data_IF_645062640984
#
_entry.id   IF_645062640984
#
_cell.length_a   1.000
_cell.length_b   1.000
_cell.length_c   1.000
_cell.angle_alpha   90.00
_cell.angle_beta   90.00
_cell.angle_gamma   90.00
#
_symmetry.space_group_name_H-M   'P 1'
#
loop_
_entity.id
_entity.type
_entity.pdbx_description
1 polymer ?
#
# COMPACT_ATOMS: atom_id res chain seq x y z
N UNK A 1 -6.40 -10.80 -3.89
CA UNK A 1 -5.51 -12.01 -5.47
C UNK A 1 -4.52 -11.06 -4.87
N UNK A 2 -3.41 -12.14 -4.46
CA UNK A 2 -2.04 -11.84 -4.33
C UNK A 2 -1.38 -11.69 -5.46
N UNK A 3 -0.57 -10.80 -6.06
CA UNK A 3 0.53 -10.29 -6.66
C UNK A 3 2.28 -10.92 -6.13
N UNK A 4 2.61 -11.25 -7.72
CA UNK A 4 3.91 -11.21 -7.05
C UNK A 4 4.64 -11.00 -8.83
N UNK A 5 5.71 -10.10 -8.47
CA UNK A 5 6.67 -9.70 -9.54
C UNK A 5 8.45 -9.83 -9.34
N UNK A 6 8.77 -10.75 -10.17
CA UNK A 6 9.98 -10.22 -10.10
C UNK A 6 10.94 -8.92 -10.78
N UNK A 7 11.60 -8.39 -9.59
CA UNK A 7 12.54 -7.44 -9.92
C UNK A 7 14.02 -7.25 -10.29
N UNK A 8 14.81 -6.74 -10.67
CA UNK A 8 16.00 -6.81 -11.27
C UNK A 8 16.71 -6.95 -10.15
N UNK A 9 16.57 -6.70 -8.77
CA UNK A 9 17.68 -7.17 -8.07
C UNK A 9 17.50 -8.60 -6.75
N UNK A 10 17.05 -9.84 -7.89
CA UNK A 10 16.95 -10.62 -7.39
C UNK A 10 16.35 -10.87 -5.68
N UNK A 11 15.42 -10.23 -5.59
CA UNK A 11 13.92 -10.49 -5.17
C UNK A 11 12.65 -10.69 -5.54
N UNK A 12 11.92 -10.54 -4.85
CA UNK A 12 9.65 -10.54 -5.48
C UNK A 12 9.77 -10.13 -3.53
N UNK A 13 8.93 -9.22 -5.12
CA UNK A 13 7.60 -8.83 -3.98
C UNK A 13 6.16 -9.19 -3.56
N UNK A 14 5.87 -9.91 -2.49
CA UNK A 14 4.38 -10.79 -2.38
C UNK A 14 3.63 -9.70 -1.70
N UNK A 15 2.71 -9.26 -1.92
CA UNK A 15 1.70 -8.46 -0.83
C UNK A 15 0.05 -8.60 -0.81
N UNK A 16 -0.38 -7.91 0.35
CA UNK A 16 -1.65 -8.29 0.48
C UNK A 16 -2.05 -6.70 1.27
N UNK A 17 -3.06 -6.01 0.78
CA UNK A 17 -3.99 -5.24 1.27
C UNK A 17 -5.71 -5.23 1.65
N UNK A 18 -6.15 -4.98 3.17
CA UNK A 18 -7.20 -4.89 3.07
C UNK A 18 -7.57 -3.83 4.07
N UNK A 19 -9.22 -3.18 3.64
CA UNK A 19 -9.83 -2.14 4.93
C UNK A 19 -11.13 -2.94 5.17
N UNK A 20 -11.46 -2.58 6.08
CA UNK A 20 -12.49 -2.68 6.89
C UNK A 20 -13.35 -1.69 7.82
N UNK A 21 -14.21 -1.56 7.81
CA UNK A 21 -15.24 -0.34 8.05
C UNK A 21 -15.29 -0.03 10.06
N UNK A 22 -15.00 -1.35 10.35
CA UNK A 22 -14.66 -1.19 11.32
C UNK A 22 -16.19 -1.88 12.36
N UNK A 23 -16.02 -1.56 13.79
CA UNK A 23 -17.71 -1.99 14.54
C UNK A 23 -18.17 -0.64 14.95
N UNK A 24 -18.12 0.26 14.67
CA UNK A 24 -18.70 1.62 15.10
C UNK A 24 -18.76 2.83 14.57
N UNK A 25 -17.89 3.05 12.93
CA UNK A 25 -18.18 4.00 11.82
C UNK A 25 -18.99 3.36 10.99
N UNK A 26 -19.85 4.02 10.41
CA UNK A 26 -20.84 3.63 9.52
C UNK A 26 -20.24 3.82 7.81
N UNK A 27 -19.52 4.59 7.93
CA UNK A 27 -18.83 4.10 6.20
C UNK A 27 -16.80 4.19 6.37
N UNK A 28 -16.93 3.72 5.36
CA UNK A 28 -14.88 3.59 5.48
C UNK A 28 -14.60 5.06 4.81
N UNK A 29 -13.71 5.70 5.38
CA UNK A 29 -13.23 6.51 4.71
C UNK A 29 -11.86 6.29 4.50
N UNK A 30 -11.09 4.99 5.19
CA UNK A 30 -9.62 4.50 4.48
C UNK A 30 -9.59 4.76 3.04
N UNK A 31 -8.79 4.82 2.40
CA UNK A 31 -8.44 4.43 1.17
C UNK A 31 -6.77 3.54 0.85
N UNK A 32 -6.73 2.22 0.56
CA UNK A 32 -5.66 1.65 -0.01
C UNK A 32 -4.76 1.34 -1.34
N UNK A 33 -4.19 1.40 -1.55
CA UNK A 33 -3.77 0.96 -2.84
C UNK A 33 -2.07 -0.26 -3.07
N UNK A 34 -2.01 -0.94 -3.88
CA UNK A 34 -0.67 -1.57 -4.14
C UNK A 34 -0.39 -1.50 -5.61
N UNK A 35 0.79 -1.29 -6.24
CA UNK A 35 0.90 -1.85 -7.59
C UNK A 35 2.80 -2.42 -7.58
N UNK A 36 2.66 -3.85 -7.95
CA UNK A 36 3.30 -4.73 -7.95
C UNK A 36 3.74 -4.78 -9.75
N UNK A 37 3.95 -3.92 -10.40
CA UNK A 37 4.09 -4.31 -11.86
C UNK A 37 4.95 -5.36 -12.33
N UNK A 38 4.46 -6.35 -13.33
CA UNK A 38 5.22 -7.43 -13.74
C UNK A 38 6.31 -6.86 -14.51
N UNK A 39 7.20 -7.84 -15.10
CA UNK A 39 8.48 -7.51 -15.55
C UNK A 39 8.59 -6.95 -17.15
N UNK A 40 6.78 -7.79 -17.53
CA UNK A 40 6.40 -7.22 -18.48
C UNK A 40 5.67 -5.23 -18.92
N UNK A 41 5.38 -5.01 -17.80
CA UNK A 41 4.97 -4.10 -17.64
C UNK A 41 5.65 -2.45 -17.54
N UNK A 42 5.01 -1.66 -18.25
CA UNK A 42 5.61 -0.41 -18.09
C UNK A 42 5.96 0.60 -17.14
N UNK A 43 5.19 0.68 -15.99
CA UNK A 43 5.31 0.52 -14.69
C UNK A 43 6.42 -0.26 -13.99
N UNK A 44 7.12 -1.42 -14.47
CA UNK A 44 8.28 -2.11 -14.40
C UNK A 44 9.43 -1.15 -13.75
N UNK A 45 9.75 0.05 -14.69
CA UNK A 45 10.90 0.59 -14.59
C UNK A 45 11.03 1.71 -13.48
N UNK A 46 9.70 1.86 -13.06
CA UNK A 46 9.50 2.47 -11.78
C UNK A 46 9.71 1.96 -10.28
N UNK A 47 9.17 0.53 -10.12
CA UNK A 47 9.14 -0.34 -9.31
C UNK A 47 7.76 -0.43 -8.40
N UNK A 48 7.66 -1.06 -7.24
CA UNK A 48 6.26 -1.50 -6.69
C UNK A 48 6.26 0.33 -6.19
N UNK A 49 4.50 0.79 -5.82
CA UNK A 49 4.54 1.58 -4.89
C UNK A 49 2.74 0.78 -4.06
N UNK A 50 3.22 1.23 -2.66
CA UNK A 50 2.09 0.73 -1.71
C UNK A 50 1.46 2.31 -1.10
N UNK A 51 0.43 2.18 -0.75
CA UNK A 51 -0.37 3.72 -0.51
C UNK A 51 -1.38 2.58 0.65
N UNK A 52 -1.19 3.79 1.61
CA UNK A 52 -2.54 3.77 3.14
C UNK A 52 -2.99 5.58 3.02
N UNK A 53 -4.12 5.45 3.01
CA UNK A 53 -4.62 7.40 3.15
C UNK A 53 -5.85 7.26 3.95
N UNK A 54 -6.01 7.43 5.12
CA UNK A 54 -7.27 7.74 6.24
C UNK A 54 -7.82 9.39 5.88
N UNK A 55 -9.06 9.19 5.39
CA UNK A 55 -9.48 10.21 5.61
C UNK A 55 -10.82 11.03 6.57
N UNK A 56 -10.24 12.26 6.39
CA UNK A 56 -10.89 13.00 7.34
C UNK A 56 -12.37 13.82 6.71
N UNK A 57 -13.36 13.97 7.42
CA UNK A 57 -14.17 15.21 7.04
C UNK A 57 -15.70 14.65 7.55
N UNK A 58 -16.36 15.60 7.76
CA UNK A 58 -17.77 15.28 7.58
C UNK A 58 -18.33 14.55 6.78
N UNK A 59 -19.33 13.56 6.73
CA UNK A 59 -19.79 12.75 6.18
C UNK A 59 -19.44 11.85 5.06
N UNK A 60 -19.49 11.64 4.02
CA UNK A 60 -18.65 10.88 2.93
C UNK A 60 -17.26 11.70 2.60
N UNK A 61 -16.99 13.06 3.04
CA UNK A 61 -15.89 13.98 2.34
C UNK A 61 -14.61 13.65 2.67
N UNK A 62 -14.73 12.31 3.50
CA UNK A 62 -13.25 11.84 3.84
C UNK A 62 -13.09 10.77 2.97
N UNK A 63 -13.89 9.95 2.80
CA UNK A 63 -14.26 8.78 1.83
C UNK A 63 -13.49 9.45 0.73
N UNK A 64 -13.89 10.76 0.18
CA UNK A 64 -13.73 11.79 -1.05
C UNK A 64 -12.05 11.85 -1.22
N UNK A 65 -11.31 12.14 0.03
CA UNK A 65 -10.60 13.41 0.12
C UNK A 65 -9.38 11.92 -0.05
N UNK A 66 -9.78 10.95 0.60
CA UNK A 66 -8.53 9.50 0.34
C UNK A 66 -8.31 9.02 -0.77
N UNK A 67 -9.72 8.84 -1.61
CA UNK A 67 -9.27 7.92 -2.58
C UNK A 67 -8.65 9.06 -3.86
N UNK A 68 -8.73 10.44 -3.78
CA UNK A 68 -8.50 11.72 -4.30
C UNK A 68 -7.08 11.05 -3.87
N UNK A 69 -6.74 11.07 -2.73
CA UNK A 69 -5.18 11.09 -2.65
C UNK A 69 -3.81 9.54 -2.98
N UNK A 70 -4.79 8.75 -2.71
CA UNK A 70 -4.07 7.77 -3.12
C UNK A 70 -4.29 7.50 -4.72
N UNK A 71 -5.21 7.94 -5.39
CA UNK A 71 -5.78 7.82 -7.55
C UNK A 71 -4.44 8.98 -7.50
N UNK A 72 -4.51 10.14 -7.03
CA UNK A 72 -3.51 11.33 -7.65
C UNK A 72 -2.03 11.05 -7.18
N UNK A 73 -1.63 10.59 -6.30
CA UNK A 73 -0.27 10.06 -5.62
C UNK A 73 0.36 8.71 -7.25
N UNK A 74 -0.56 7.64 -6.68
CA UNK A 74 -0.43 6.43 -8.09
C UNK A 74 -0.20 7.28 -9.32
N UNK A 75 -0.59 7.87 -9.73
CA UNK A 75 -1.07 8.38 -11.38
C UNK A 75 0.44 9.04 -11.28
N UNK A 76 0.82 9.80 -11.07
CA UNK A 76 1.62 10.91 -10.55
C UNK A 76 2.57 10.18 -10.70
N UNK A 77 2.89 9.79 -9.76
CA UNK A 77 4.31 8.38 -9.13
C UNK A 77 4.74 8.34 -10.77
N UNK A 78 4.03 7.11 -11.30
CA UNK A 78 4.18 6.33 -12.49
C UNK A 78 4.34 7.19 -13.66
N UNK A 79 3.77 8.79 -13.71
CA UNK A 79 3.92 9.78 -14.75
C UNK A 79 5.16 10.03 -15.35
N UNK A 80 6.01 10.03 -13.91
CA UNK A 80 7.48 11.20 -13.73
C UNK A 80 8.40 10.11 -14.05
N UNK A 81 9.65 10.69 -14.77
CA UNK A 81 10.40 9.66 -15.09
C UNK A 81 12.03 10.50 -13.53
N UNK A 82 11.73 11.14 -12.61
CA UNK A 82 12.64 12.00 -11.87
C UNK A 82 12.75 11.01 -11.18
N UNK A 83 13.94 11.36 -9.73
CA UNK A 83 14.56 10.07 -8.73
C UNK A 83 13.02 9.82 -8.20
N UNK A 84 12.75 8.55 -7.09
CA UNK A 84 11.71 8.54 -6.12
C UNK A 84 11.17 9.61 -5.18
N UNK A 85 12.52 10.23 -4.73
CA UNK A 85 12.34 11.34 -3.66
C UNK A 85 11.48 12.12 -4.36
N UNK A 86 11.67 12.60 -5.46
CA UNK A 86 10.97 14.11 -6.08
C UNK A 86 9.82 13.78 -6.85
N UNK A 87 10.08 12.10 -7.08
CA UNK A 87 8.37 12.26 -7.82
C UNK A 87 7.16 11.67 -6.43
N UNK A 88 7.90 11.20 -5.32
CA UNK A 88 7.28 11.22 -4.13
C UNK A 88 6.46 12.32 -3.48
N UNK A 89 7.25 13.85 -4.04
CA UNK A 89 7.18 15.01 -3.34
C UNK A 89 6.02 16.01 -4.21
N UNK A 90 6.46 15.51 -5.43
CA UNK A 90 5.59 15.81 -6.71
C UNK A 90 4.19 15.50 -6.47
N UNK A 91 3.98 14.05 -6.29
CA UNK A 91 2.55 13.28 -5.69
C UNK A 91 2.10 13.65 -4.97
N UNK A 92 2.90 13.80 -3.78
CA UNK A 92 1.88 14.48 -2.67
C UNK A 92 1.45 15.69 -2.63
N UNK A 93 2.19 16.89 -3.16
CA UNK A 93 1.70 18.45 -3.53
C UNK A 93 0.41 17.84 -4.43
N UNK A 94 0.91 17.59 -5.87
CA UNK A 94 -0.18 16.96 -6.60
C UNK A 94 -1.30 17.00 -6.20
N UNK A 95 -1.35 15.86 -5.14
CA UNK A 95 -2.85 15.10 -4.41
C UNK A 95 -3.48 16.33 -2.86
N UNK A 96 -2.22 16.75 -2.95
CA UNK A 96 -2.53 18.32 -2.20
C UNK A 96 -3.67 19.31 -2.51
N UNK A 97 -3.35 19.44 -3.94
CA UNK A 97 -3.98 20.66 -5.08
C UNK A 97 -5.43 19.70 -5.57
N UNK A 98 -5.58 18.87 -5.60
CA UNK A 98 -6.32 18.04 -6.11
C UNK A 98 -7.46 17.80 -5.44
N UNK A 99 -7.56 17.37 -4.02
CA UNK A 99 -8.09 17.45 -2.84
C UNK A 99 -8.60 18.89 -2.28
N UNK A 100 -7.97 19.51 -2.82
CA UNK A 100 -8.13 21.42 -2.26
C UNK A 100 -8.89 21.70 -3.58
N UNK A 101 -8.94 21.63 -4.65
CA UNK A 101 -9.57 21.59 -6.12
C UNK A 101 -10.92 21.32 -5.59
N UNK A 102 -10.91 20.20 -5.47
CA UNK A 102 -12.51 19.39 -5.26
C UNK A 102 -13.39 19.81 -4.34
N UNK A 103 -12.73 20.05 -3.30
CA UNK A 103 -13.73 20.80 -2.05
C UNK A 103 -14.15 22.05 -2.51
N UNK A 104 -13.10 22.71 -3.37
CA UNK A 104 -13.84 24.37 -4.13
C UNK A 104 -14.87 24.45 -5.00
N UNK A 105 -14.96 23.01 -5.55
CA UNK A 105 -15.95 22.51 -6.28
C UNK A 105 -17.10 22.01 -5.80
N UNK A 106 -17.08 21.50 -4.81
CA UNK A 106 -18.35 20.71 -4.10
C UNK A 106 -18.34 20.83 -3.10
N UNK A 107 -19.48 21.72 -2.51
CA UNK A 107 -19.57 22.35 -1.09
C UNK A 107 -19.64 21.20 0.04
N UNK A 108 -20.23 19.92 -0.11
CA UNK A 108 -20.24 19.15 0.64
C UNK A 108 -19.32 18.36 1.44
N UNK A 109 -18.02 18.53 0.25
CA UNK A 109 -16.79 18.57 0.52
C UNK A 109 -15.64 18.81 0.94
N UNK A 110 -16.19 20.43 1.32
CA UNK A 110 -15.24 21.57 1.57
C UNK A 110 -14.74 21.33 2.98
N UNK A 111 -13.41 21.76 2.80
CA UNK A 111 -12.71 21.11 4.35
C UNK A 111 -12.18 19.96 4.92
N UNK A 112 -12.66 19.03 3.77
CA UNK A 112 -12.53 17.48 3.56
C UNK A 112 -10.56 17.43 3.86
N UNK A 113 -9.82 16.36 3.94
CA UNK A 113 -8.42 15.93 4.15
C UNK A 113 -8.43 14.42 4.23
N UNK A 114 -7.04 13.99 4.38
CA UNK A 114 -6.66 12.81 4.58
C UNK A 114 -5.19 12.57 5.03
N UNK A 115 -4.85 11.91 5.45
CA UNK A 115 -3.41 11.23 5.78
C UNK A 115 -3.33 11.04 4.10
N UNK A 116 -1.88 10.25 4.39
CA UNK A 116 -1.04 9.63 3.10
C UNK A 116 0.68 9.11 3.41
N UNK A 117 0.36 7.89 3.43
CA UNK A 117 1.71 7.21 3.65
C UNK A 117 1.93 6.50 2.60
N UNK A 118 2.99 6.74 2.23
CA UNK A 118 3.29 5.76 0.87
C UNK A 118 4.98 4.91 0.63
N UNK A 119 5.10 4.05 0.33
CA UNK A 119 6.23 3.12 0.31
C UNK A 119 6.52 2.82 -1.20
N UNK A 120 7.75 3.31 -2.11
CA UNK A 120 7.87 3.07 -2.84
C UNK A 120 9.32 2.47 -2.76
N UNK A 121 8.92 1.28 -3.79
CA UNK A 121 10.01 -0.08 -3.59
C UNK A 121 10.75 0.20 -4.99
N UNK A 122 12.24 0.68 -5.59
CA UNK A 122 12.59 0.83 -6.50
C UNK A 122 14.05 0.20 -6.60
N UNK A 123 14.61 -0.14 -7.37
CA UNK A 123 16.17 -0.75 -7.20
C UNK A 123 16.70 -1.47 -5.78
N UNK A 124 15.86 -2.54 -5.60
CA UNK A 124 16.35 -2.93 -3.78
C UNK A 124 16.27 -2.47 -2.96
N UNK A 125 15.89 -0.61 -2.93
CA UNK A 125 15.57 -0.28 -1.94
C UNK A 125 14.02 -0.22 -1.56
N UNK A 126 13.68 0.81 -0.48
CA UNK A 126 12.08 1.53 0.10
C UNK A 126 12.73 2.30 -0.26
N UNK A 127 11.66 3.65 -0.17
CA UNK A 127 11.40 5.42 0.43
C UNK A 127 10.38 5.08 1.04
N UNK A 128 10.20 6.27 1.69
CA UNK A 128 8.78 6.62 2.42
C UNK A 128 8.43 8.12 1.76
N UNK A 129 7.06 8.34 1.73
CA UNK A 129 6.75 9.21 1.41
C UNK A 129 5.86 9.09 2.58
N UNK A 130 5.39 10.25 3.31
CA UNK A 130 4.61 10.72 5.02
C UNK A 130 3.65 11.86 4.90
N UNK A 131 2.37 12.21 5.34
CA UNK A 131 1.69 12.86 5.94
C UNK A 131 0.50 12.30 6.56
N UNK A 132 0.54 12.62 7.84
CA UNK A 132 -0.37 12.57 9.02
C UNK A 132 0.51 11.25 10.44
N UNK A 133 -0.31 10.57 10.08
CA UNK A 133 -0.47 9.32 11.24
C UNK A 133 -0.63 7.96 10.96
N UNK A 134 -1.21 8.31 9.79
CA UNK A 134 -0.74 6.58 9.65
C UNK A 134 0.27 6.20 9.36
N UNK A 135 0.56 5.26 9.59
CA UNK A 135 2.02 4.54 10.13
C UNK A 135 2.57 3.11 8.62
N UNK A 136 3.70 3.61 8.55
CA UNK A 136 4.63 2.40 7.95
C UNK A 136 5.63 2.03 8.64
N UNK A 137 6.33 0.48 8.91
CA UNK A 137 7.02 -0.23 9.95
C UNK A 137 8.05 -1.38 8.22
N UNK A 138 9.05 -1.42 9.41
CA UNK A 138 10.02 -2.75 8.88
C UNK A 138 10.46 -3.70 9.25
N UNK A 139 9.19 -4.77 9.37
CA UNK A 139 10.39 -5.93 10.14
C UNK A 139 11.42 -6.79 9.64
N UNK A 140 12.36 -6.62 10.23
CA UNK A 140 13.93 -7.31 9.80
C UNK A 140 14.05 -7.87 11.00
N UNK A 141 14.75 -9.36 10.80
CA UNK A 141 14.90 -10.41 12.02
C UNK A 141 14.43 -10.17 13.48
N UNK A 142 13.04 -10.05 13.33
CA UNK A 142 12.52 -10.59 14.15
C UNK A 142 11.71 -8.68 14.67
N UNK A 143 12.91 -7.56 14.50
CA UNK A 143 12.78 -6.57 14.76
C UNK A 143 11.60 -5.69 14.37
N UNK A 144 10.72 -5.33 14.82
CA UNK A 144 9.66 -4.30 13.98
C UNK A 144 10.64 -2.83 14.33
N UNK A 145 10.62 -1.93 13.09
CA UNK A 145 10.91 -0.87 13.49
C UNK A 145 9.84 0.16 12.76
N UNK A 146 9.14 1.39 13.57
CA UNK A 146 8.55 2.15 12.46
C UNK A 146 9.08 2.93 11.71
N UNK A 147 8.79 3.49 10.35
CA UNK A 147 9.56 4.35 9.60
C UNK A 147 9.00 5.65 9.20
N UNK A 148 7.87 5.89 9.27
CA UNK A 148 6.92 7.20 9.34
C UNK A 148 7.26 7.97 10.86
N UNK A 149 6.87 8.99 10.94
CA UNK A 149 6.81 9.96 12.12
C UNK A 149 5.42 10.61 12.37
N UNK A 150 4.84 9.98 13.35
CA UNK A 150 3.74 10.58 13.79
C UNK A 150 3.43 12.03 13.50
N UNK A 151 2.52 12.49 12.78
CA UNK A 151 2.53 14.28 12.55
C UNK A 151 1.27 14.32 13.30
N UNK A 152 0.94 14.34 15.01
CA UNK A 152 0.06 14.44 15.54
C UNK A 152 1.00 15.50 16.86
N UNK A 153 -0.32 16.24 17.28
CA UNK A 153 -0.18 16.91 18.91
C UNK A 153 0.67 16.21 20.09
N UNK A 154 0.37 15.03 20.22
CA UNK A 154 1.04 14.24 20.82
C UNK A 154 2.30 13.46 20.14
N UNK A 155 2.30 13.28 19.48
CA UNK A 155 3.65 13.09 18.83
C UNK A 155 4.69 14.18 18.77
N UNK A 156 4.12 15.41 18.46
CA UNK A 156 4.94 16.88 18.25
C UNK A 156 5.60 16.83 20.52
N UNK A 157 4.56 16.92 21.08
CA UNK A 157 4.61 17.06 22.66
C UNK A 157 5.69 16.51 23.20
N UNK A 158 5.59 14.86 22.75
CA UNK A 158 6.66 13.79 23.56
C UNK A 158 7.91 14.23 22.18
N UNK A 159 8.22 14.63 21.67
CA UNK A 159 9.09 15.45 20.70
C UNK A 159 10.45 16.43 21.21
N UNK A 160 9.46 17.27 21.78
CA UNK A 160 9.73 18.56 22.47
C UNK A 160 9.52 18.12 23.86
N UNK A 161 9.83 17.12 24.50
CA UNK A 161 9.76 16.83 26.05
C UNK A 161 8.39 17.60 27.11
N UNK A 162 7.45 17.60 25.98
CA UNK A 162 6.39 18.40 26.80
C UNK A 162 5.71 17.19 27.43
N UNK A 163 5.83 15.83 26.94
CA UNK A 163 4.94 14.92 27.63
C UNK A 163 5.25 13.51 27.03
N UNK A 164 5.63 13.23 27.90
CA UNK A 164 5.90 11.12 28.10
C UNK A 164 5.01 10.53 26.89
N UNK A 165 5.11 9.19 26.48
CA UNK A 165 4.73 8.26 25.71
C UNK A 165 3.31 7.75 26.63
N UNK A 166 3.90 7.24 28.23
CA UNK A 166 2.86 7.04 29.46
C UNK A 166 1.68 7.89 29.04
N UNK A 167 2.14 9.46 29.87
CA UNK A 167 0.56 10.34 29.75
C UNK A 167 -0.18 10.43 28.13
N UNK A 168 0.78 10.09 27.55
CA UNK A 168 0.11 10.36 25.82
C UNK A 168 -1.52 9.06 25.61
N UNK A 169 -0.86 7.67 26.45
CA UNK A 169 -1.73 6.71 26.41
C UNK A 169 -2.73 7.06 26.91
N UNK A 170 -2.78 8.09 28.23
CA UNK A 170 -4.06 8.26 29.47
C UNK A 170 -4.71 9.92 28.76
N UNK A 171 -4.13 10.70 28.03
CA UNK A 171 -4.70 12.39 27.80
C UNK A 171 -5.76 11.75 26.36
N UNK A 172 -6.70 12.34 26.67
CA UNK A 172 -7.66 12.56 25.62
C UNK A 172 -7.24 13.86 24.85
N UNK A 173 -7.94 13.21 23.28
CA UNK A 173 -7.53 14.57 22.41
C UNK A 173 -5.87 14.26 21.42
N UNK A 174 -5.56 12.93 21.78
CA UNK A 174 -4.00 12.60 20.99
C UNK A 174 -4.06 12.37 19.80
N UNK A 175 -5.16 12.24 18.50
CA UNK A 175 -4.77 12.06 17.55
C UNK A 175 -5.28 13.08 16.76
N UNK A 176 -5.32 14.54 17.45
CA UNK A 176 -5.47 15.65 16.53
C UNK A 176 -3.76 15.25 15.54
N UNK A 177 -4.41 15.56 14.12
CA UNK A 177 -3.27 15.56 13.06
C UNK A 177 -3.15 16.56 12.85
N UNK A 178 -1.60 17.59 13.10
CA UNK A 178 -1.00 18.38 12.69
C UNK A 178 -0.93 18.94 11.36
N UNK A 179 -0.57 17.83 10.48
CA UNK A 179 -0.41 17.75 8.75
C UNK A 179 -1.40 17.04 8.38
N UNK A 180 -1.93 17.32 7.51
CA UNK A 180 -2.76 16.68 6.08
C UNK A 180 -3.25 16.90 4.85
N UNK A 181 -3.15 16.26 3.59
CA UNK A 181 -3.22 16.74 2.48
C UNK A 181 -5.22 17.39 2.14
N UNK A 182 -5.47 18.36 1.72
CA UNK A 182 -6.61 19.04 1.41
C UNK A 182 -7.02 20.07 2.82
N UNK A 183 -5.82 20.15 3.64
CA UNK A 183 -6.23 21.07 4.59
C UNK A 183 -5.81 22.35 4.76
N UNK A 184 -4.54 22.31 4.02
CA UNK A 184 -3.93 23.66 3.86
C UNK A 184 -3.66 24.11 2.35
N UNK A 185 -3.54 25.24 1.90
CA UNK A 185 -2.63 25.37 0.58
C UNK A 185 -1.14 24.85 0.81
N UNK A 186 -0.41 24.94 1.30
CA UNK A 186 0.84 24.42 1.42
C UNK A 186 0.82 23.11 2.36
N UNK A 187 1.57 22.24 1.55
CA UNK A 187 1.85 20.67 2.54
C UNK A 187 3.16 20.64 2.40
N UNK A 188 3.84 20.04 3.95
CA UNK A 188 5.08 19.79 3.60
C UNK A 188 5.29 18.42 3.77
N UNK A 189 5.24 17.48 2.77
CA UNK A 189 5.39 15.77 2.96
C UNK A 189 6.94 15.61 3.53
N UNK A 190 6.99 14.67 3.77
CA UNK A 190 8.17 14.29 4.64
C UNK A 190 8.38 13.10 3.86
N UNK A 191 9.30 13.32 3.05
CA UNK A 191 9.92 12.30 2.13
C UNK A 191 11.55 11.75 2.12
N UNK A 192 11.78 10.52 2.87
CA UNK A 192 13.07 10.34 2.70
C UNK A 192 13.95 10.92 1.62
N UNK A 193 15.03 11.14 1.44
CA UNK A 193 16.41 11.68 0.91
C UNK A 193 17.05 10.20 0.26
N UNK A 194 17.30 9.56 0.67
CA UNK A 194 17.98 8.30 0.32
C UNK A 194 16.64 6.75 1.22
N UNK A 195 17.16 6.03 0.53
CA UNK A 195 16.15 4.95 0.51
C UNK A 195 17.16 3.53 1.51
N UNK A 196 16.24 2.75 1.79
CA UNK A 196 17.02 1.91 2.89
C UNK A 196 17.10 0.32 1.81
N UNK A 197 17.93 0.31 1.67
CA UNK A 197 18.21 -1.24 1.37
C UNK A 197 17.23 -2.48 1.55
N UNK A 198 16.33 -3.03 1.11
CA UNK A 198 15.92 -4.24 1.12
C UNK A 198 16.72 -5.51 1.58
N UNK A 199 16.33 -6.26 2.25
CA UNK A 199 16.72 -7.84 1.76
C UNK A 199 15.84 -8.90 1.99
N UNK A 200 16.10 -10.28 1.41
CA UNK A 200 15.52 -11.51 1.64
C UNK A 200 14.65 -11.30 3.28
N UNK A 201 13.69 -11.54 3.68
CA UNK A 201 13.10 -12.27 4.75
C UNK A 201 12.31 -10.69 5.55
N UNK A 202 12.82 -9.47 4.89
CA UNK A 202 12.02 -8.29 5.29
C UNK A 202 10.53 -8.70 5.32
N UNK A 203 10.01 -7.96 5.90
CA UNK A 203 8.21 -7.36 5.79
C UNK A 203 8.17 -6.34 5.96
N UNK A 204 7.81 -5.53 4.86
CA UNK A 204 6.56 -3.88 5.04
C UNK A 204 5.24 -4.10 5.63
N UNK A 205 5.26 -3.22 6.75
CA UNK A 205 3.69 -3.08 6.87
C UNK A 205 3.38 -1.71 6.53
N UNK A 206 2.47 -1.47 6.41
CA UNK A 206 1.48 -0.14 6.19
C UNK A 206 -0.27 0.04 6.73
N UNK A 207 -0.43 1.03 7.78
CA UNK A 207 -1.57 0.86 8.66
C UNK A 207 -2.04 1.92 8.63
N UNK A 208 -3.41 2.29 8.84
CA UNK A 208 -4.25 3.62 9.37
C UNK A 208 -4.47 3.37 11.00
N UNK A 209 -4.61 4.71 11.65
CA UNK A 209 -4.80 4.44 12.88
C UNK A 209 -5.47 3.62 13.62
N UNK A 210 -6.84 2.85 12.83
CA UNK A 210 -7.50 1.84 13.54
C UNK A 210 -6.84 0.72 13.55
N UNK A 211 -5.46 0.38 13.21
CA UNK A 211 -4.89 -0.50 13.43
C UNK A 211 -3.84 -0.04 14.76
N UNK A 212 -3.28 0.35 14.89
CA UNK A 212 -1.69 0.86 15.37
C UNK A 212 -2.53 1.37 16.74
N UNK A 213 -3.61 1.74 17.32
CA UNK A 213 -4.44 2.36 18.35
C UNK A 213 -4.98 0.89 18.78
N UNK A 214 -5.12 -0.16 18.11
CA UNK A 214 -6.07 -1.35 18.60
C UNK A 214 -4.63 -2.07 19.07
N UNK A 215 -4.41 -2.45 18.26
CA UNK A 215 -3.35 -3.56 18.23
C UNK A 215 -1.20 -2.48 18.38
N UNK A 216 -1.16 -3.51 19.62
CA UNK A 216 0.31 -3.08 20.26
C UNK A 216 1.50 -3.45 19.26
N UNK A 217 2.62 -3.09 19.33
CA UNK A 217 4.01 -2.82 17.96
C UNK A 217 4.19 -4.82 18.06
N UNK A 218 4.36 -5.36 19.26
CA UNK A 218 4.67 -6.69 19.61
C UNK A 218 3.95 -7.78 18.98
N UNK A 219 2.60 -7.39 18.74
CA UNK A 219 1.35 -8.25 18.24
C UNK A 219 1.58 -8.16 16.36
N UNK A 220 1.76 -6.71 16.35
CA UNK A 220 2.06 -6.61 14.76
C UNK A 220 3.02 -7.39 14.32
N UNK A 221 4.19 -7.23 14.64
CA UNK A 221 5.50 -7.94 14.76
C UNK A 221 5.29 -9.74 14.49
N UNK A 222 4.54 -9.87 15.29
CA UNK A 222 4.09 -11.43 15.31
C UNK A 222 3.46 -12.22 14.61
N UNK A 223 1.74 -11.52 14.08
CA UNK A 223 1.53 -11.58 13.05
C UNK A 223 2.03 -11.39 11.44
N UNK A 224 2.74 -10.11 11.38
CA UNK A 224 3.53 -9.35 9.95
C UNK A 224 4.05 -11.31 10.13
N UNK A 225 4.80 -11.68 10.81
CA UNK A 225 6.02 -12.56 10.47
C UNK A 225 5.49 -13.90 10.00
N UNK A 226 4.11 -14.33 10.42
CA UNK A 226 3.80 -15.88 10.65
C UNK A 226 3.63 -16.34 9.23
N UNK A 227 3.09 -15.70 8.59
CA UNK A 227 2.20 -16.31 7.22
C UNK A 227 1.88 -15.39 5.87
N UNK A 228 1.50 -15.90 4.75
CA UNK A 228 1.07 -15.46 3.66
C UNK A 228 0.37 -14.15 3.98
N UNK A 229 0.56 -13.34 3.09
CA UNK A 229 0.57 -11.44 3.69
C UNK A 229 -0.89 -11.26 3.64
N UNK A 230 -1.71 -12.11 2.87
CA UNK A 230 -3.47 -12.06 2.81
C UNK A 230 -3.92 -12.32 4.18
N UNK A 231 -3.24 -13.79 4.73
CA UNK A 231 -3.71 -13.82 5.92
C UNK A 231 -3.31 -13.01 7.21
N UNK A 232 -2.06 -12.77 7.37
CA UNK A 232 -1.73 -11.50 8.35
C UNK A 232 -2.60 -10.43 8.32
N UNK A 233 -2.81 -9.84 7.00
CA UNK A 233 -3.98 -9.01 7.24
C UNK A 233 -5.27 -9.19 7.70
N UNK A 234 -5.40 -10.51 7.51
CA UNK A 234 -6.91 -10.75 7.81
C UNK A 234 -6.96 -10.70 9.54
N UNK A 235 -5.86 -11.70 9.99
CA UNK A 235 -5.69 -11.47 11.66
C UNK A 235 -5.34 -10.04 11.78
N UNK A 236 -4.54 -9.76 11.23
CA UNK A 236 -4.38 -8.08 12.00
C UNK A 236 -5.89 -7.17 12.79
N UNK A 237 -6.10 -7.47 11.18
CA UNK A 237 -7.72 -6.71 11.05
C UNK A 237 -8.33 -7.64 12.12
N UNK A 238 -9.01 -8.42 12.31
CA UNK A 238 -9.65 -8.87 13.23
C UNK A 238 -8.95 -9.19 14.77
N UNK A 239 -7.73 -8.82 15.24
CA UNK A 239 -7.31 -8.15 16.09
C UNK A 239 -7.95 -7.27 16.51
N UNK A 240 -7.65 -6.01 15.67
CA UNK A 240 -8.46 -4.48 16.02
C UNK A 240 -9.84 -4.49 15.80
N UNK A 241 -10.47 -5.35 15.62
CA UNK A 241 -12.11 -5.49 15.55
C UNK A 241 -12.46 -6.28 16.99
N UNK A 242 -11.58 -7.19 17.06
CA UNK A 242 -11.55 -7.89 18.65
C UNK A 242 -11.31 -6.52 19.79
N UNK A 243 -10.42 -6.06 19.16
CA UNK A 243 -10.25 -4.75 20.54
C UNK A 243 -11.01 -3.69 20.27
N UNK A 244 -12.50 -3.64 19.65
CA UNK A 244 -13.41 -3.02 20.00
C UNK A 244 -13.55 -2.04 18.60
N UNK A 245 -12.50 -2.42 17.35
CA UNK A 245 -13.05 -1.78 16.42
C UNK A 245 -13.26 0.45 16.05
N UNK A 246 -13.13 0.76 16.92
CA UNK A 246 -13.40 2.01 17.10
C UNK A 246 -13.21 2.86 15.91
N UNK A 247 -12.24 2.62 14.93
CA UNK A 247 -12.59 3.25 13.38
C UNK A 247 -12.16 2.33 12.45
N UNK A 248 -12.26 3.02 11.20
CA UNK A 248 -12.22 2.34 10.21
C UNK A 248 -10.58 1.72 10.09
N UNK A 249 -10.01 0.48 9.55
CA UNK A 249 -8.51 -0.59 9.84
C UNK A 249 -8.38 -0.98 8.73
N UNK A 250 -7.02 -0.39 8.50
CA UNK A 250 -6.63 -0.56 7.06
C UNK A 250 -5.26 -1.36 7.25
N UNK A 251 -4.88 -2.18 6.72
CA UNK A 251 -3.71 -3.02 6.79
C UNK A 251 -2.63 -3.17 5.23
N UNK A 252 -1.77 -3.24 5.10
CA UNK A 252 -0.89 -3.94 4.15
C UNK A 252 0.39 -4.51 4.68
N UNK A 253 0.50 -5.84 3.92
CA UNK A 253 2.00 -6.86 4.36
C UNK A 253 2.62 -6.70 3.12
N UNK A 254 3.61 -6.75 2.77
CA UNK A 254 4.55 -7.38 1.95
C UNK A 254 5.78 -7.63 2.61
N UNK A 255 5.80 -9.13 1.88
CA UNK A 255 7.02 -9.85 2.46
C UNK A 255 8.69 -9.74 0.57
N UNK A 256 9.97 -9.44 1.32
CA UNK A 256 10.20 -10.00 -0.04
C UNK A 256 11.40 -11.05 0.54
N UNK A 257 10.71 -11.56 -0.55
CA UNK A 257 10.78 -13.00 -0.87
C UNK A 257 12.05 -13.19 -1.69
N UNK A 258 12.83 -14.24 -1.69
CA UNK A 258 13.87 -14.89 -2.80
C UNK A 258 12.97 -14.80 -4.49
N UNK A 259 13.52 -14.81 -5.38
CA UNK A 259 12.70 -15.20 -6.48
C UNK A 259 12.08 -16.06 -6.75
N UNK A 260 10.98 -16.42 -7.65
CA UNK A 260 10.51 -17.64 -7.92
C UNK A 260 11.51 -18.21 -8.72
N UNK A 261 11.93 -19.68 -8.28
CA UNK A 261 12.24 -21.09 -9.14
C UNK A 261 12.05 -20.72 -10.59
N UNK A 262 12.70 -20.80 -11.60
CA UNK A 262 12.10 -20.29 -13.02
C UNK A 262 10.87 -21.73 -13.11
N UNK A 263 9.57 -21.66 -13.28
CA UNK A 263 8.78 -22.55 -13.40
C UNK A 263 9.35 -24.01 -14.63
N UNK A 264 9.75 -24.41 -14.73
CA UNK A 264 10.18 -25.87 -15.30
C UNK A 264 9.05 -25.78 -16.49
N UNK A 265 9.11 -25.12 -17.98
CA UNK A 265 8.47 -25.74 -18.56
C UNK A 265 8.13 -27.07 -18.74
N UNK A 266 6.53 -27.13 -19.06
CA UNK A 266 5.96 -28.69 -18.80
C UNK A 266 6.90 -29.13 -20.01
N UNK A 267 7.69 -30.11 -19.68
CA UNK A 267 8.21 -30.99 -21.17
C UNK A 267 7.51 -31.79 -21.73
N UNK A 268 7.18 -30.92 -22.78
CA UNK A 268 6.21 -31.53 -23.87
C UNK A 268 6.93 -32.82 -24.33
N UNK A 269 6.50 -34.09 -22.89
CA UNK A 269 6.92 -35.68 -23.41
C UNK A 269 6.06 -36.18 -24.95
N UNK A 270 6.66 -35.51 -25.93
CA UNK A 270 6.84 -36.28 -27.34
C UNK A 270 6.42 -37.76 -27.40
N UNK A 271 5.48 -38.23 -26.86
CA UNK A 271 5.43 -39.80 -27.19
C UNK A 271 5.10 -39.99 -28.44
N UNK A 272 6.60 -40.76 -29.40
CA UNK A 272 6.31 -41.05 -30.89
C UNK A 272 5.41 -42.15 -30.48
N UNK A 273 4.16 -41.95 -30.45
CA UNK A 273 3.14 -43.41 -30.90
C UNK A 273 3.77 -43.96 -32.06
N UNK A 274 4.65 -45.07 -32.58
CA UNK A 274 5.00 -46.24 -33.04
C UNK A 274 3.73 -46.45 -33.47
N UNK A 275 2.75 -45.92 -34.59
CA UNK A 275 1.34 -47.07 -35.10
C UNK A 275 1.94 -48.21 -36.51
N UNK A 276 2.55 -48.90 -35.92
CA UNK A 276 2.09 -50.20 -37.26
C UNK A 276 1.42 -50.32 -37.75
N UNK A 277 1.55 -50.18 -39.38
CA UNK A 277 0.49 -50.00 -40.10
C UNK A 277 -0.86 -50.04 -40.53
N UNK A 278 -1.52 -49.34 -41.34
CA UNK A 278 -2.90 -49.14 -42.09
C UNK A 278 -2.87 -48.34 -42.88
N UNK A 279 -3.14 -48.42 -44.13
CA UNK A 279 -3.31 -47.28 -45.00
C UNK A 279 -3.99 -45.92 -45.09
N UNK A 280 -3.75 -45.07 -45.74
CA UNK A 280 -4.19 -43.72 -46.23
C UNK A 280 -5.72 -44.00 -46.16
N UNK A 281 -6.47 -42.87 -45.61
CA UNK A 281 -8.21 -42.59 -46.14
C UNK A 281 -8.05 -41.05 -46.05
N UNK A 282 -7.69 -40.41 -46.86
CA UNK A 282 -7.87 -39.19 -47.30
C UNK A 282 -9.16 -38.48 -46.89
N UNK A 283 -9.62 -37.52 -46.28
CA UNK A 283 -10.73 -36.71 -45.66
C UNK A 283 -10.49 -35.04 -46.09
N UNK A 284 -11.66 -34.74 -46.56
CA UNK A 284 -11.35 -33.15 -47.33
C UNK A 284 -11.43 -32.21 -45.87
N UNK A 285 -10.85 -31.36 -46.77
CA UNK A 285 -10.66 -29.26 -46.22
C UNK A 285 -12.27 -29.54 -46.26
N UNK A 286 -12.43 -28.54 -44.70
CA UNK A 286 -14.00 -27.38 -44.85
C UNK A 286 -12.96 -26.16 -44.66
N UNK A 287 -13.40 -25.51 -45.47
CA UNK A 287 -12.84 -24.46 -45.62
C UNK A 287 -14.10 -23.75 -44.56
N UNK A 288 -13.36 -22.25 -44.01
CA UNK A 288 -13.70 -21.62 -43.32
C UNK A 288 -14.71 -20.48 -44.14
N UNK A 289 -16.15 -19.93 -43.81
CA UNK A 289 -16.50 -18.99 -44.29
C UNK A 289 -16.10 -17.58 -44.44
N UNK A 290 -15.59 -16.79 -45.25
CA UNK A 290 -15.38 -15.15 -44.99
C UNK A 290 -16.54 -14.43 -44.57
N UNK A 291 -16.27 -13.27 -43.98
CA UNK A 291 -17.26 -12.19 -44.03
C UNK A 291 -17.74 -11.71 -42.58
N UNK A 292 -17.37 -10.29 -41.89
CA UNK A 292 -18.48 -9.90 -41.49
C UNK A 292 -17.24 -8.54 -41.30
N UNK A 293 -17.49 -7.43 -41.94
CA UNK A 293 -16.84 -6.02 -41.72
C UNK A 293 -16.83 -4.94 -40.75
#
# INVERSE_FOLDING_TARGET
MALASENTHGFEIAGAMLTDVGRVRSSNEDSVAFVIPSSNDPAASRGCLLLVADGMGGHAAGEVASALAVEAVRRVYYSLQEPVPASLMIAFETANRAILEHGKNHPDCRGMGTTCTALAIHDGQVWLGHVGDSRAYLLRGGKLTQLSDDQTLHAQMIREGLMTEEESKTSGGGNVVLQALGTGADVDPFVWREGIPLIEGDTLVLCSDGLWNMVDDASIAEMAARTAPQEACQDLIGAALEAGGYDNVSVGIFSVRPPAAPRAEPQTTTRRIETAGTEAVEAPLFALPDGLS
#
